data_IF_504948134153
#
_entry.id   IF_504948134153
#
_cell.length_a   1.000
_cell.length_b   1.000
_cell.length_c   1.000
_cell.angle_alpha   90.00
_cell.angle_beta   90.00
_cell.angle_gamma   90.00
#
_symmetry.space_group_name_H-M   'P 1'
#
loop_
_entity.id
_entity.type
_entity.pdbx_description
1 polymer ?
#
# COMPACT_ATOMS: atom_id res chain seq x y z
N UNK A 1 -26.22 -1.71 -10.75
CA UNK A 1 -25.83 -2.72 -9.71
C UNK A 1 -24.93 -1.57 -8.62
N UNK A 2 -26.02 -1.20 -7.93
CA UNK A 2 -24.47 -0.12 -7.50
C UNK A 2 -23.58 -1.21 -6.34
N UNK A 3 -22.11 -0.89 -6.33
CA UNK A 3 -20.90 -1.59 -5.88
C UNK A 3 -21.10 -1.26 -4.31
N UNK A 4 -21.66 -2.13 -3.43
CA UNK A 4 -21.96 -2.25 -2.37
C UNK A 4 -20.74 -1.98 -1.87
N UNK A 5 -20.64 -0.91 -0.25
CA UNK A 5 -19.52 -1.02 0.01
C UNK A 5 -18.77 -1.91 0.85
N UNK A 6 -19.65 -2.99 0.93
CA UNK A 6 -18.89 -4.18 1.24
C UNK A 6 -17.55 -5.05 0.18
N UNK A 7 -18.01 -4.49 -0.77
CA UNK A 7 -17.25 -4.88 -2.36
C UNK A 7 -15.91 -3.91 -1.82
N UNK A 8 -15.62 -3.07 -1.81
CA UNK A 8 -14.34 -2.23 -1.63
C UNK A 8 -13.59 -2.60 -0.81
N UNK A 9 -14.15 -2.67 0.92
CA UNK A 9 -13.85 -3.61 1.79
C UNK A 9 -13.23 -4.56 2.00
N UNK A 10 -13.55 -5.90 1.00
CA UNK A 10 -13.76 -6.82 0.11
C UNK A 10 -12.34 -6.90 -0.45
N UNK A 11 -12.16 -5.83 -1.44
CA UNK A 11 -10.95 -5.70 -2.52
C UNK A 11 -9.93 -4.98 -1.52
N UNK A 12 -10.23 -4.20 -0.64
CA UNK A 12 -9.04 -3.34 0.25
C UNK A 12 -8.34 -4.64 1.12
N UNK A 13 -8.96 -5.51 1.94
CA UNK A 13 -8.83 -6.20 2.57
C UNK A 13 -7.59 -7.47 2.22
N UNK A 14 -7.94 -7.73 0.76
CA UNK A 14 -7.53 -8.44 -0.39
C UNK A 14 -5.79 -8.38 -0.55
N UNK A 15 -6.02 -6.63 -1.03
CA UNK A 15 -5.12 -6.02 -1.66
C UNK A 15 -4.22 -5.82 0.30
N UNK A 16 -4.28 -5.36 1.71
CA UNK A 16 -3.77 -5.60 2.29
C UNK A 16 -3.07 -7.04 2.69
N UNK A 17 -3.42 -8.44 2.67
CA UNK A 17 -3.02 -9.32 2.95
C UNK A 17 -2.18 -9.57 1.95
N UNK A 18 -2.35 -9.78 0.70
CA UNK A 18 -1.70 -10.01 -0.57
C UNK A 18 -0.04 -9.05 -0.10
N UNK A 19 -0.26 -7.58 0.37
CA UNK A 19 0.96 -6.88 0.69
C UNK A 19 1.76 -7.74 1.69
N UNK A 20 0.90 -8.22 3.27
CA UNK A 20 2.20 -8.43 4.08
C UNK A 20 2.24 -9.57 3.89
N UNK A 21 1.85 -10.51 2.70
CA UNK A 21 2.51 -11.56 2.53
C UNK A 21 3.30 -11.32 1.40
N UNK A 22 3.44 -10.55 0.46
CA UNK A 22 4.55 -10.20 -0.15
C UNK A 22 5.89 -9.50 0.55
N UNK A 23 5.36 -8.48 1.28
CA UNK A 23 6.56 -8.38 2.50
C UNK A 23 7.62 -9.15 3.21
N UNK A 24 6.98 -10.40 3.69
CA UNK A 24 7.30 -11.67 3.59
C UNK A 24 8.29 -12.20 3.18
N UNK A 25 7.70 -11.90 1.75
CA UNK A 25 8.42 -12.96 0.52
C UNK A 25 9.72 -11.95 0.09
N UNK A 26 9.50 -10.77 0.18
CA UNK A 26 11.19 -9.44 0.07
C UNK A 26 12.03 -10.06 1.04
N UNK A 27 12.12 -10.34 2.23
CA UNK A 27 13.18 -10.49 3.16
C UNK A 27 14.00 -12.08 2.64
N UNK A 28 12.87 -12.72 1.73
CA UNK A 28 13.97 -13.75 1.09
C UNK A 28 14.40 -13.91 -0.09
N UNK A 29 13.57 -13.10 -0.98
CA UNK A 29 14.45 -12.75 -1.95
C UNK A 29 15.57 -11.78 -2.20
N UNK A 30 15.67 -11.37 -1.76
CA UNK A 30 17.07 -9.88 -1.44
C UNK A 30 16.44 -8.87 -2.04
N UNK A 31 15.29 -8.61 -2.35
CA UNK A 31 14.49 -7.54 -3.37
C UNK A 31 14.36 -6.00 -2.26
N UNK A 32 14.39 -5.26 -2.29
CA UNK A 32 13.63 -3.77 -1.81
C UNK A 32 11.99 -4.44 -1.25
N UNK A 33 11.64 -4.19 -0.24
CA UNK A 33 10.33 -4.79 -0.35
C UNK A 33 9.60 -3.59 -0.92
N UNK A 34 10.04 -2.02 -0.91
CA UNK A 34 9.19 -1.08 -1.38
C UNK A 34 9.08 -1.63 -3.20
N UNK A 35 10.03 -2.15 -4.43
CA UNK A 35 9.45 -2.89 -5.24
C UNK A 35 8.53 -3.54 -5.36
N UNK A 36 8.23 -4.72 -4.16
CA UNK A 36 7.12 -5.51 -3.95
C UNK A 36 5.98 -4.79 -3.91
N UNK A 37 6.12 -3.78 -3.10
CA UNK A 37 4.66 -3.24 -2.94
C UNK A 37 4.53 -2.02 -4.49
N UNK A 38 5.13 -1.57 -4.80
CA UNK A 38 4.76 -0.98 -6.13
C UNK A 38 3.99 -2.38 -6.84
N UNK A 39 4.77 -3.35 -7.32
CA UNK A 39 4.59 -4.19 -8.31
C UNK A 39 3.30 -4.43 -7.76
N UNK A 40 2.82 -4.92 -6.49
CA UNK A 40 1.37 -5.14 -5.92
C UNK A 40 0.16 -4.38 -6.66
N UNK A 41 0.99 -2.72 -6.64
CA UNK A 41 0.01 -1.45 -6.68
C UNK A 41 -0.22 -1.24 -8.46
N UNK A 42 0.91 -1.81 -9.20
CA UNK A 42 0.75 -1.77 -10.40
C UNK A 42 0.12 -2.61 -10.89
N UNK A 43 -0.01 -4.22 -10.70
CA UNK A 43 -1.05 -5.59 -10.75
C UNK A 43 -2.39 -4.99 -10.24
N UNK A 44 -2.61 -4.13 -9.11
CA UNK A 44 -4.04 -3.60 -8.67
C UNK A 44 -4.66 -2.65 -9.97
N UNK A 45 -3.41 -1.65 -10.55
CA UNK A 45 -3.74 -0.46 -10.99
C UNK A 45 -4.29 -1.08 -12.51
N UNK A 46 -5.21 0.27 -13.16
CA UNK A 46 -6.02 0.31 -14.23
C UNK A 46 -5.63 -0.49 -15.67
N UNK A 47 -3.87 -0.57 -15.80
CA UNK A 47 -3.70 -1.41 -16.75
C UNK A 47 -2.85 -2.98 -15.99
N UNK A 48 -3.45 -3.24 -14.56
CA UNK A 48 -2.81 -4.70 -14.20
C UNK A 48 -4.33 -5.31 -14.48
N UNK A 49 -3.87 -6.22 -13.97
CA UNK A 49 -4.98 -7.35 -13.85
C UNK A 49 -5.97 -6.97 -12.68
N UNK A 50 -5.85 -6.09 -11.83
CA UNK A 50 -7.05 -5.48 -11.16
C UNK A 50 -7.67 -4.26 -11.61
N UNK A 51 -7.53 -3.72 -12.54
CA UNK A 51 -8.29 -2.86 -13.37
C UNK A 51 -9.17 -1.56 -12.73
N UNK A 52 -8.38 -1.32 -11.38
CA UNK A 52 -8.71 -0.40 -10.10
C UNK A 52 -8.64 1.23 -11.28
N UNK A 53 -9.18 1.55 -11.91
CA UNK A 53 -8.98 2.93 -11.86
C UNK A 53 -8.94 4.24 -10.95
N UNK A 54 -8.28 4.49 -11.11
CA UNK A 54 -7.86 6.13 -9.89
C UNK A 54 -7.03 6.84 -10.61
N UNK A 55 -8.06 8.26 -10.72
CA UNK A 55 -7.59 9.39 -11.48
C UNK A 55 -8.04 10.30 -10.59
N UNK A 56 -7.95 10.62 -8.93
CA UNK A 56 -8.41 11.12 -7.92
C UNK A 56 -6.93 12.17 -7.54
N UNK A 57 -6.60 13.15 -7.50
CA UNK A 57 -5.25 13.69 -7.14
C UNK A 57 -5.81 14.13 -5.66
N UNK A 58 -6.54 14.74 -4.94
CA UNK A 58 -6.56 14.71 -4.22
C UNK A 58 -6.94 13.78 -2.92
N UNK A 59 -7.55 12.72 -3.51
CA UNK A 59 -7.54 11.29 -2.79
C UNK A 59 -6.28 10.86 -2.68
N UNK A 60 -5.18 10.74 -3.53
CA UNK A 60 -4.05 10.73 -3.67
C UNK A 60 -3.38 11.42 -2.65
N UNK A 61 -3.67 12.60 -2.48
CA UNK A 61 -2.79 13.24 -1.64
C UNK A 61 -3.28 13.00 -0.40
N UNK A 62 -4.19 12.93 0.38
CA UNK A 62 -5.25 12.51 1.62
C UNK A 62 -4.05 11.71 2.12
N UNK A 63 -4.37 10.52 1.21
CA UNK A 63 -3.95 9.19 1.46
C UNK A 63 -2.18 9.30 1.69
N UNK A 64 -1.37 9.73 1.02
CA UNK A 64 0.14 9.94 0.91
C UNK A 64 -0.03 11.12 2.04
N UNK A 65 -0.38 11.89 2.76
CA UNK A 65 0.14 12.55 3.81
C UNK A 65 -0.26 12.06 4.72
N UNK A 66 -1.26 11.37 4.56
CA UNK A 66 -1.56 10.00 6.15
C UNK A 66 -0.60 9.34 6.48
N UNK A 67 -0.24 8.20 5.38
CA UNK A 67 1.06 7.70 5.61
C UNK A 67 2.39 8.21 5.41
N UNK A 68 2.70 8.86 5.06
CA UNK A 68 3.44 9.73 5.17
C UNK A 68 3.87 10.42 6.78
N UNK A 69 2.87 10.79 7.26
CA UNK A 69 2.45 11.32 8.80
C UNK A 69 3.29 10.02 9.48
N UNK A 70 2.00 8.62 9.54
CA UNK A 70 2.57 7.70 9.86
C UNK A 70 4.16 6.87 9.62
N UNK A 71 5.07 6.77 8.89
CA UNK A 71 6.18 6.26 8.59
C UNK A 71 6.93 7.76 9.04
N UNK A 72 6.93 8.72 9.05
CA UNK A 72 7.61 9.50 9.26
C UNK A 72 7.63 9.38 11.40
N UNK A 73 6.32 9.46 12.00
CA UNK A 73 6.17 9.16 13.04
C UNK A 73 6.50 7.84 14.11
N UNK A 74 6.76 7.13 13.27
CA UNK A 74 7.09 5.47 14.01
C UNK A 74 8.33 5.63 13.10
N UNK A 75 9.16 6.25 12.27
CA UNK A 75 10.34 5.88 12.14
C UNK A 75 11.10 7.34 13.34
N UNK A 76 10.64 8.04 13.33
CA UNK A 76 11.09 8.94 14.36
C UNK A 76 11.17 8.28 16.03
N UNK A 77 10.28 7.64 16.20
CA UNK A 77 10.22 7.34 17.19
C UNK A 77 10.94 5.74 17.76
N UNK A 78 11.24 5.44 16.63
CA UNK A 78 12.40 4.11 16.72
C UNK A 78 13.72 4.95 15.98
N UNK A 79 14.30 6.05 15.98
CA UNK A 79 15.48 6.39 16.40
C UNK A 79 15.91 6.92 17.43
N UNK A 80 16.59 5.86 18.06
CA UNK A 80 17.65 6.39 19.10
C UNK A 80 18.33 7.47 18.92
N UNK A 81 18.07 8.56 19.23
CA UNK A 81 18.54 9.58 19.78
C UNK A 81 20.14 9.36 20.74
N UNK A 82 21.21 8.92 20.61
CA UNK A 82 21.94 8.47 21.31
C UNK A 82 22.70 10.06 20.81
N UNK A 83 22.67 10.46 22.31
CA UNK A 83 23.57 11.29 23.04
C UNK A 83 23.98 10.49 24.04
#
# INVERSE_FOLDING_TARGET
MQPSIEYFLLVIAVLIIVSILANKVSGRLGVPALLIFLLVGMLAGSEGPGGIYFDDPWVAQAVGVIALTYILFSGGLDTRWCE
#
